data_IF_754969789945
#
_entry.id   IF_754969789945
#
_cell.length_a   1.000
_cell.length_b   1.000
_cell.length_c   1.000
_cell.angle_alpha   90.00
_cell.angle_beta   90.00
_cell.angle_gamma   90.00
#
_symmetry.space_group_name_H-M   'P 1'
#
loop_
_entity.id
_entity.type
_entity.pdbx_description
1 polymer ?
#
# COMPACT_ATOMS: atom_id res chain seq x y z
N UNK A 1 -33.97 15.37 -51.36
CA UNK A 1 -33.66 14.89 -50.08
C UNK A 1 -31.87 15.43 -50.27
N UNK A 2 -31.31 15.66 -50.96
CA UNK A 2 -29.92 16.26 -51.07
C UNK A 2 -29.59 17.39 -49.98
N UNK A 3 -30.24 18.09 -49.44
CA UNK A 3 -30.09 19.36 -48.45
C UNK A 3 -30.31 19.39 -47.42
N UNK A 4 -31.08 18.12 -46.56
CA UNK A 4 -31.00 17.79 -45.04
C UNK A 4 -29.98 17.55 -44.81
N UNK A 5 -28.78 16.06 -45.43
CA UNK A 5 -28.14 15.66 -44.79
C UNK A 5 -26.67 16.49 -44.69
N UNK A 6 -26.64 17.31 -45.22
CA UNK A 6 -25.32 18.44 -45.20
C UNK A 6 -25.14 19.87 -44.05
N UNK A 7 -27.02 19.82 -43.96
CA UNK A 7 -27.24 20.64 -42.73
C UNK A 7 -27.13 19.82 -40.71
N UNK A 8 -27.21 18.43 -41.27
CA UNK A 8 -27.24 17.62 -39.97
C UNK A 8 -25.45 17.51 -39.51
N UNK A 9 -24.74 16.84 -40.45
CA UNK A 9 -23.46 16.20 -40.32
C UNK A 9 -22.72 18.15 -39.82
N UNK A 10 -22.76 19.28 -40.01
CA UNK A 10 -22.60 20.27 -39.98
C UNK A 10 -22.42 20.13 -38.61
N UNK A 11 -23.81 20.29 -38.09
CA UNK A 11 -24.27 20.29 -36.60
C UNK A 11 -23.75 19.62 -35.33
N UNK A 12 -22.90 18.29 -35.73
CA UNK A 12 -22.92 17.20 -35.24
C UNK A 12 -21.18 17.13 -35.06
N UNK A 13 -20.85 18.14 -35.72
CA UNK A 13 -18.98 18.17 -35.73
C UNK A 13 -18.54 19.72 -34.77
N UNK A 14 -19.95 20.12 -35.27
CA UNK A 14 -19.57 21.61 -34.46
C UNK A 14 -19.69 21.23 -32.65
N UNK A 15 -20.75 20.12 -32.16
CA UNK A 15 -20.66 19.88 -30.95
C UNK A 15 -19.65 18.78 -30.29
N UNK A 16 -18.96 17.81 -31.07
CA UNK A 16 -18.36 17.20 -31.08
C UNK A 16 -16.68 18.06 -30.66
N UNK A 17 -16.54 19.15 -31.03
CA UNK A 17 -15.14 19.89 -30.55
C UNK A 17 -15.23 20.28 -29.41
N UNK A 18 -16.33 20.70 -29.02
CA UNK A 18 -16.45 21.27 -27.43
C UNK A 18 -16.34 20.52 -26.23
N UNK A 19 -16.91 19.25 -26.82
CA UNK A 19 -16.88 17.95 -25.42
C UNK A 19 -15.96 16.95 -26.02
N UNK A 20 -14.75 16.39 -25.98
CA UNK A 20 -13.39 16.02 -26.40
C UNK A 20 -13.85 14.20 -26.03
N UNK A 21 -14.74 14.01 -27.03
CA UNK A 21 -15.70 12.86 -27.33
C UNK A 21 -15.74 12.12 -28.54
N UNK A 22 -14.50 10.92 -29.07
CA UNK A 22 -14.24 10.45 -30.05
C UNK A 22 -15.28 9.67 -30.70
N UNK A 23 -16.37 9.44 -31.03
CA UNK A 23 -17.23 8.71 -31.56
C UNK A 23 -16.98 8.08 -33.14
N UNK A 24 -16.11 7.44 -33.42
CA UNK A 24 -16.49 6.45 -34.70
C UNK A 24 -17.59 5.32 -35.10
N UNK A 25 -18.52 6.16 -36.01
CA UNK A 25 -18.98 5.41 -36.82
C UNK A 25 -18.79 4.25 -37.83
N UNK A 26 -19.35 3.08 -37.90
CA UNK A 26 -19.31 2.20 -39.16
C UNK A 26 -20.81 1.66 -39.48
N UNK A 27 -21.20 2.31 -40.70
CA UNK A 27 -22.47 1.87 -40.99
C UNK A 27 -22.31 0.85 -42.55
N UNK A 28 -22.54 -0.41 -41.68
CA UNK A 28 -22.87 -1.53 -42.79
C UNK A 28 -24.33 -1.71 -42.93
N UNK A 29 -24.91 -2.09 -43.84
CA UNK A 29 -26.39 -2.06 -44.52
C UNK A 29 -26.45 -3.91 -44.61
N UNK A 30 -27.52 -4.40 -43.66
CA UNK A 30 -28.22 -5.57 -43.52
C UNK A 30 -29.64 -5.82 -44.51
N UNK A 31 -29.95 -6.29 -45.14
CA UNK A 31 -31.18 -5.82 -46.17
C UNK A 31 -32.55 -6.57 -45.52
N UNK A 32 -32.99 -5.86 -44.58
CA UNK A 32 -34.73 -6.10 -43.95
C UNK A 32 -34.24 -4.48 -43.82
N UNK A 33 -35.50 -3.63 -44.23
CA UNK A 33 -35.99 -2.65 -44.02
C UNK A 33 -36.26 -1.69 -42.47
N UNK A 34 -35.62 -2.15 -41.36
CA UNK A 34 -35.63 -1.42 -40.41
C UNK A 34 -34.09 -1.00 -39.71
N UNK A 35 -34.01 0.22 -39.46
CA UNK A 35 -32.91 1.26 -39.15
C UNK A 35 -32.68 0.83 -37.74
N UNK A 36 -31.28 -0.20 -37.16
CA UNK A 36 -31.65 -0.38 -35.25
C UNK A 36 -30.21 0.56 -35.61
N UNK A 37 -29.87 1.57 -34.84
CA UNK A 37 -28.94 2.00 -34.47
C UNK A 37 -28.66 1.24 -33.58
N UNK A 38 -27.07 0.55 -33.55
CA UNK A 38 -26.27 -0.07 -32.24
C UNK A 38 -25.28 0.67 -31.75
N UNK A 39 -25.40 1.46 -30.73
CA UNK A 39 -24.24 2.27 -29.88
C UNK A 39 -23.40 0.93 -29.09
N UNK A 40 -22.19 0.48 -30.46
CA UNK A 40 -20.94 -0.39 -29.59
C UNK A 40 -20.21 0.90 -28.99
N UNK A 41 -20.36 0.14 -27.80
CA UNK A 41 -18.87 1.66 -26.49
C UNK A 41 -18.09 0.37 -26.59
N UNK A 42 -16.95 0.98 -27.27
CA UNK A 42 -15.20 0.38 -27.38
C UNK A 42 -15.20 0.42 -25.88
N UNK A 43 -15.47 0.00 -24.98
CA UNK A 43 -14.71 0.10 -23.53
C UNK A 43 -13.02 -0.57 -24.28
N UNK A 44 -11.83 0.19 -23.55
CA UNK A 44 -10.26 -0.54 -24.20
C UNK A 44 -10.91 -1.52 -23.12
N UNK A 45 -10.01 -2.49 -23.09
CA UNK A 45 -10.37 -3.78 -22.22
C UNK A 45 -9.42 -3.78 -21.35
N UNK A 46 -10.24 -3.10 -20.18
CA UNK A 46 -9.57 -3.37 -18.63
C UNK A 46 -9.58 -4.54 -18.46
N UNK A 47 -8.83 -5.52 -18.15
CA UNK A 47 -9.31 -6.95 -17.33
C UNK A 47 -10.04 -6.92 -16.15
N UNK A 48 -10.71 -8.09 -16.44
CA UNK A 48 -12.02 -7.62 -14.97
C UNK A 48 -11.03 -8.39 -13.85
N UNK A 49 -10.78 -7.53 -13.13
CA UNK A 49 -10.48 -7.69 -11.63
C UNK A 49 -11.80 -7.67 -11.34
N UNK A 50 -12.06 -8.82 -9.95
CA UNK A 50 -12.94 -8.85 -8.85
C UNK A 50 -12.27 -7.55 -8.06
N UNK A 51 -13.06 -6.62 -7.83
CA UNK A 51 -13.10 -6.08 -6.42
C UNK A 51 -14.00 -6.91 -5.49
N UNK A 52 -14.01 -7.45 -4.75
CA UNK A 52 -14.00 -7.84 -2.89
C UNK A 52 -13.32 -7.19 -2.64
N UNK A 53 -14.60 -6.05 -1.96
CA UNK A 53 -14.02 -4.94 -1.00
C UNK A 53 -13.52 -5.79 0.19
N UNK A 54 -12.90 -5.86 0.81
CA UNK A 54 -13.19 -6.45 2.49
C UNK A 54 -12.84 -4.91 3.44
N UNK A 55 -13.97 -4.60 3.90
CA UNK A 55 -14.17 -3.66 4.69
C UNK A 55 -13.72 -4.24 6.23
N UNK A 56 -13.29 -3.79 7.28
CA UNK A 56 -12.60 -4.36 8.36
C UNK A 56 -11.36 -4.89 8.47
N UNK A 57 -10.02 -4.67 8.17
CA UNK A 57 -9.12 -5.03 9.53
C UNK A 57 -8.40 -3.73 9.70
N UNK A 58 -8.76 -3.38 11.07
CA UNK A 58 -8.63 -2.39 11.79
C UNK A 58 -8.83 -2.74 13.61
N UNK A 59 -7.39 -3.79 13.73
CA UNK A 59 -7.09 -4.50 14.94
C UNK A 59 -5.89 -3.52 15.64
N UNK A 60 -5.95 -2.36 15.19
CA UNK A 60 -5.03 -1.54 16.07
C UNK A 60 -5.05 0.01 15.66
N UNK A 61 -6.68 0.36 14.99
CA UNK A 61 -6.76 1.99 14.74
C UNK A 61 -7.30 2.37 15.86
N UNK A 62 -7.00 3.74 16.29
CA UNK A 62 -8.19 4.21 17.18
C UNK A 62 -9.63 4.03 16.69
N UNK A 63 -10.66 3.79 17.84
CA UNK A 63 -11.85 4.60 17.62
C UNK A 63 -11.86 5.62 17.70
N UNK A 64 -12.82 6.43 16.86
CA UNK A 64 -13.30 8.13 16.79
C UNK A 64 -14.08 8.17 18.47
N UNK A 65 -13.24 9.03 19.39
CA UNK A 65 -14.01 9.74 20.29
C UNK A 65 -15.07 10.74 19.50
N UNK A 66 -16.19 10.34 19.47
CA UNK A 66 -16.82 11.95 18.93
C UNK A 66 -16.64 13.03 20.06
N UNK A 67 -15.89 13.41 19.58
CA UNK A 67 -15.24 15.31 20.61
C UNK A 67 -16.34 16.04 20.05
N UNK A 68 -16.98 16.52 21.18
CA UNK A 68 -17.86 17.64 21.08
C UNK A 68 -16.73 18.80 20.19
N UNK A 69 -17.49 19.44 19.48
CA UNK A 69 -16.84 20.73 19.37
C UNK A 69 -15.96 22.11 19.59
N UNK A 70 -14.25 21.74 19.22
CA UNK A 70 -13.88 23.13 19.74
C UNK A 70 -14.02 24.12 18.57
N UNK A 71 -15.05 25.24 19.56
CA UNK A 71 -15.18 26.34 18.76
C UNK A 71 -14.49 27.56 19.01
N UNK A 72 -13.89 27.32 17.66
CA UNK A 72 -12.74 28.58 17.27
C UNK A 72 -12.77 28.58 15.79
N UNK A 73 -12.94 30.04 15.35
CA UNK A 73 -12.90 29.88 13.84
C UNK A 73 -11.52 30.99 13.52
N UNK A 74 -11.34 30.59 12.46
CA UNK A 74 -9.74 31.58 12.16
C UNK A 74 -10.92 32.84 11.75
N UNK A 75 -10.06 34.04 11.80
CA UNK A 75 -10.53 35.49 11.38
C UNK A 75 -10.31 35.30 9.98
N UNK A 76 -11.36 36.65 9.44
CA UNK A 76 -11.50 36.86 8.26
C UNK A 76 -12.20 37.88 8.04
N UNK A 77 -11.90 38.80 7.54
CA UNK A 77 -12.13 40.57 8.09
C UNK A 77 -12.78 40.52 6.51
N UNK A 78 -14.30 40.54 6.69
CA UNK A 78 -15.05 42.09 5.56
C UNK A 78 -16.31 42.28 6.22
N UNK A 79 -16.50 44.06 6.56
CA UNK A 79 -17.72 44.95 7.01
C UNK A 79 -19.20 44.11 6.26
N UNK A 80 -20.17 44.52 7.00
CA UNK A 80 -21.47 44.66 6.34
C UNK A 80 -22.71 45.00 7.42
N UNK A 81 -23.41 45.69 7.48
CA UNK A 81 -24.43 45.99 8.42
C UNK A 81 -25.82 45.36 8.60
N UNK A 82 -26.34 45.19 9.47
CA UNK A 82 -28.09 45.31 10.67
C UNK A 82 -29.19 45.02 9.76
N UNK A 83 -29.93 44.29 10.42
CA UNK A 83 -30.97 44.58 11.75
C UNK A 83 -31.60 43.43 12.05
N UNK A 84 -31.65 43.25 13.49
CA UNK A 84 -32.68 41.89 13.74
C UNK A 84 -34.10 42.29 14.49
N UNK A 85 -34.78 41.93 14.87
CA UNK A 85 -35.20 41.09 15.91
C UNK A 85 -36.29 39.80 15.90
N UNK A 86 -36.52 38.80 16.60
CA UNK A 86 -37.55 38.60 16.89
C UNK A 86 -37.43 37.81 17.88
N UNK A 87 -38.02 37.24 19.08
CA UNK A 87 -38.14 36.68 20.62
C UNK A 87 -39.03 35.38 20.42
N UNK A 88 -38.84 34.38 20.72
CA UNK A 88 -39.09 33.60 21.75
C UNK A 88 -38.79 32.23 22.55
N UNK A 89 -38.50 32.52 22.93
CA UNK A 89 -39.06 31.74 24.74
C UNK A 89 -38.55 30.30 24.74
N UNK A 90 -37.86 29.53 25.43
CA UNK A 90 -37.47 28.46 26.53
C UNK A 90 -38.61 28.23 27.19
N UNK A 91 -38.68 26.08 26.32
CA UNK A 91 -39.12 25.54 27.37
C UNK A 91 -38.45 24.49 27.74
N UNK A 92 -37.81 23.74 28.59
CA UNK A 92 -37.38 22.52 29.26
C UNK A 92 -38.09 21.67 29.45
N UNK A 93 -38.64 20.37 29.04
CA UNK A 93 -38.99 19.52 29.88
C UNK A 93 -38.59 17.94 29.46
N UNK A 94 -38.03 17.39 30.47
CA UNK A 94 -37.18 15.90 30.24
C UNK A 94 -38.26 15.01 29.73
N UNK A 95 -37.38 13.82 29.01
CA UNK A 95 -38.31 13.01 29.13
C UNK A 95 -37.98 11.84 29.73
N UNK A 96 -38.91 11.01 30.18
CA UNK A 96 -38.92 9.98 31.58
C UNK A 96 -37.90 8.92 31.06
N UNK A 97 -36.63 8.44 31.22
CA UNK A 97 -36.20 7.31 31.12
C UNK A 97 -36.72 6.07 32.31
N UNK A 98 -37.35 5.12 31.21
CA UNK A 98 -38.15 3.60 32.11
C UNK A 98 -37.10 3.25 32.15
N UNK A 99 -36.10 2.63 33.32
CA UNK A 99 -35.49 1.36 33.52
C UNK A 99 -36.24 0.15 34.17
N UNK A 100 -36.87 -0.80 33.41
CA UNK A 100 -37.27 -2.23 33.18
C UNK A 100 -35.64 -3.40 33.96
N UNK A 101 -35.53 -3.95 35.22
CA UNK A 101 -35.11 -4.42 35.43
C UNK A 101 -35.15 -5.80 34.68
N UNK A 102 -34.04 -6.06 33.97
CA UNK A 102 -34.12 -7.84 33.60
C UNK A 102 -33.68 -8.74 34.65
N UNK A 103 -34.75 -9.67 34.28
CA UNK A 103 -34.54 -10.68 35.78
C UNK A 103 -33.03 -11.62 35.62
N UNK A 104 -32.78 -11.53 36.12
CA UNK A 104 -31.04 -12.64 36.44
C UNK A 104 -31.49 -14.01 37.14
N UNK A 105 -31.68 -14.83 36.31
CA UNK A 105 -31.92 -16.31 36.17
C UNK A 105 -30.20 -17.10 36.19
N UNK A 106 -30.17 -17.23 37.06
CA UNK A 106 -28.59 -18.17 37.26
C UNK A 106 -28.59 -19.63 37.01
N UNK A 107 -28.67 -20.20 35.59
CA UNK A 107 -28.84 -21.84 35.85
C UNK A 107 -26.90 -22.42 35.65
N UNK A 108 -27.15 -23.01 36.59
CA UNK A 108 -26.00 -23.65 36.82
C UNK A 108 -25.30 -25.01 35.34
N UNK A 109 -23.92 -24.26 34.84
CA UNK A 109 -23.57 -25.57 34.24
C UNK A 109 -23.94 -26.82 34.19
N UNK A 110 -24.18 -27.50 33.31
CA UNK A 110 -23.91 -28.65 33.73
C UNK A 110 -22.66 -29.29 34.00
N UNK A 111 -21.80 -29.80 34.72
CA UNK A 111 -20.75 -30.55 34.81
C UNK A 111 -20.51 -32.24 34.26
N UNK A 112 -20.37 -32.10 33.30
CA UNK A 112 -19.78 -33.64 33.12
C UNK A 112 -18.33 -34.05 33.14
N UNK A 113 -18.30 -34.19 34.14
CA UNK A 113 -17.04 -35.31 34.35
C UNK A 113 -16.70 -36.34 33.58
N UNK A 114 -16.28 -36.38 32.12
CA UNK A 114 -15.82 -37.69 31.82
C UNK A 114 -14.87 -38.33 32.55
N UNK A 115 -14.90 -39.51 33.21
CA UNK A 115 -13.63 -40.00 33.03
C UNK A 115 -12.85 -40.62 31.44
N UNK A 116 -11.25 -40.47 31.73
CA UNK A 116 -10.42 -41.16 30.69
C UNK A 116 -10.02 -42.25 31.17
N UNK A 117 -9.89 -42.86 30.06
CA UNK A 117 -9.41 -44.57 30.79
C UNK A 117 -7.77 -44.12 30.80
N UNK A 118 -7.16 -44.61 31.83
CA UNK A 118 -5.95 -45.03 32.16
C UNK A 118 -5.40 -46.34 31.03
N UNK A 119 -4.85 -46.55 30.09
CA UNK A 119 -4.09 -48.31 29.82
C UNK A 119 -2.93 -47.46 30.16
N UNK A 120 -2.51 -48.23 30.98
CA UNK A 120 -1.03 -48.63 31.64
C UNK A 120 -0.38 -49.71 30.84
N UNK A 121 0.17 -49.21 29.65
CA UNK A 121 0.75 -50.98 28.84
C UNK A 121 2.56 -50.54 29.26
N UNK A 122 2.69 -51.58 30.22
CA UNK A 122 3.93 -51.72 29.95
C UNK A 122 5.21 -52.05 28.83
N UNK A 123 6.04 -51.38 29.50
CA UNK A 123 7.14 -51.64 28.02
C UNK A 123 8.07 -52.79 28.61
N UNK A 124 8.11 -53.71 27.39
CA UNK A 124 9.41 -54.80 27.57
C UNK A 124 11.13 -54.18 27.54
N UNK A 125 11.41 -54.26 28.40
CA UNK A 125 13.06 -53.68 28.62
C UNK A 125 13.64 -55.39 27.92
N UNK A 126 14.32 -55.49 26.58
CA UNK A 126 15.04 -56.41 26.42
C UNK A 126 16.72 -55.93 25.85
N UNK A 127 17.55 -55.91 26.50
CA UNK A 127 18.66 -55.86 25.96
C UNK A 127 19.41 -56.31 25.57
N UNK A 128 19.97 -56.41 24.37
CA UNK A 128 20.93 -57.41 23.60
C UNK A 128 21.60 -56.23 22.93
N UNK A 129 23.86 -56.98 23.40
CA UNK A 129 24.61 -55.90 23.30
C UNK A 129 25.25 -56.28 21.55
N UNK A 130 25.53 -55.30 20.88
CA UNK A 130 25.88 -55.26 19.86
C UNK A 130 27.45 -55.73 19.47
N UNK A 131 28.27 -56.27 18.55
CA UNK A 131 29.49 -56.35 18.84
C UNK A 131 30.27 -55.33 18.60
N UNK A 132 31.63 -55.37 18.68
CA UNK A 132 32.43 -54.62 18.79
C UNK A 132 33.46 -55.16 17.68
N UNK A 133 33.65 -54.83 16.07
CA UNK A 133 35.12 -55.35 15.86
C UNK A 133 35.74 -53.75 14.33
N UNK A 134 36.68 -54.07 15.31
CA UNK A 134 37.73 -52.82 14.95
C UNK A 134 37.96 -53.52 13.02
N UNK A 135 37.80 -53.02 12.17
CA UNK A 135 38.80 -53.07 10.83
C UNK A 135 39.11 -51.86 10.05
N UNK A 136 40.61 -51.70 9.19
CA UNK A 136 41.27 -50.01 9.53
C UNK A 136 40.72 -49.75 8.14
N UNK A 137 40.25 -48.15 8.04
CA UNK A 137 40.53 -47.33 6.83
C UNK A 137 41.41 -47.45 5.87
N UNK A 138 40.49 -47.48 4.59
CA UNK A 138 41.64 -47.14 2.91
C UNK A 138 41.66 -45.46 3.05
N UNK A 139 42.32 -45.07 2.78
CA UNK A 139 42.70 -43.62 2.68
C UNK A 139 42.95 -43.47 1.61
N UNK A 140 42.04 -42.65 0.53
CA UNK A 140 42.01 -42.19 -0.78
C UNK A 140 41.83 -40.68 -0.49
N UNK A 141 43.05 -40.20 -0.37
CA UNK A 141 42.86 -38.71 -0.55
C UNK A 141 42.72 -38.36 -2.15
N UNK A 142 41.68 -37.67 -2.59
CA UNK A 142 40.69 -37.22 -3.30
C UNK A 142 40.98 -35.58 -3.17
N UNK A 143 41.88 -34.75 -3.60
CA UNK A 143 42.29 -33.28 -3.89
C UNK A 143 41.25 -32.78 -3.86
N UNK A 144 40.34 -31.78 -2.99
CA UNK A 144 39.28 -31.21 -2.91
C UNK A 144 39.86 -29.48 -4.10
N UNK A 145 39.65 -29.08 -4.84
CA UNK A 145 39.95 -28.02 -5.20
C UNK A 145 39.67 -26.63 -4.58
N UNK A 146 40.57 -26.57 -3.43
CA UNK A 146 40.79 -25.33 -3.12
C UNK A 146 40.49 -23.62 -3.85
N UNK A 147 39.28 -23.77 -4.30
CA UNK A 147 39.30 -22.40 -4.72
C UNK A 147 38.73 -21.35 -3.63
N UNK A 148 39.00 -20.86 -3.29
CA UNK A 148 39.50 -19.56 -2.42
C UNK A 148 38.77 -18.57 -3.68
N UNK A 149 37.25 -18.74 -3.32
CA UNK A 149 36.80 -17.61 -4.10
C UNK A 149 36.64 -16.81 -3.16
N UNK A 150 36.91 -15.28 -3.70
CA UNK A 150 37.03 -13.90 -2.72
C UNK A 150 35.02 -13.79 -2.90
N UNK A 151 34.85 -13.80 -1.31
CA UNK A 151 33.31 -13.28 -1.35
C UNK A 151 33.23 -11.87 -2.20
N UNK A 152 32.02 -11.75 -2.37
CA UNK A 152 31.95 -10.56 -3.58
C UNK A 152 31.77 -9.29 -2.28
N UNK A 153 32.76 -8.93 -2.18
CA UNK A 153 32.41 -7.46 -2.15
C UNK A 153 32.02 -6.81 -3.14
N UNK A 154 30.59 -6.09 -2.68
CA UNK A 154 30.21 -5.22 -3.25
C UNK A 154 30.77 -3.98 -3.25
N UNK A 155 31.93 -3.87 -3.63
CA UNK A 155 32.75 -2.32 -3.84
C UNK A 155 31.76 -1.56 -4.81
N UNK A 156 31.73 -0.37 -4.83
CA UNK A 156 31.40 1.01 -5.72
C UNK A 156 31.95 0.80 -7.13
N UNK A 157 32.52 -0.13 -7.21
CA UNK A 157 33.81 -0.40 -8.20
C UNK A 157 33.21 -0.67 -10.19
N UNK A 158 32.08 -1.08 -10.25
CA UNK A 158 31.29 -1.96 -11.36
C UNK A 158 30.15 -0.79 -12.30
N UNK A 159 30.40 0.20 -11.58
CA UNK A 159 29.77 1.09 -12.29
C UNK A 159 30.64 2.04 -12.85
N UNK A 160 30.06 2.30 -14.47
CA UNK A 160 30.91 3.04 -15.34
C UNK A 160 31.14 4.31 -14.79
N UNK A 161 32.10 4.40 -14.74
CA UNK A 161 32.75 6.09 -13.86
C UNK A 161 31.77 7.09 -14.03
N UNK A 162 31.00 7.26 -15.03
CA UNK A 162 30.03 8.48 -15.42
C UNK A 162 29.07 8.27 -14.43
N UNK A 163 27.99 7.12 -14.02
CA UNK A 163 26.69 7.02 -13.50
C UNK A 163 26.75 7.90 -12.58
N UNK A 164 25.61 9.36 -12.66
CA UNK A 164 25.54 9.90 -11.29
C UNK A 164 23.70 9.38 -10.86
N UNK A 165 24.29 8.84 -9.67
CA UNK A 165 23.10 8.48 -9.16
C UNK A 165 22.07 9.98 -7.88
N UNK A 166 21.52 9.61 -8.48
CA UNK A 166 20.46 11.08 -8.50
C UNK A 166 18.87 9.93 -7.72
N UNK A 167 18.42 10.36 -6.26
CA UNK A 167 16.97 10.33 -6.08
C UNK A 167 15.95 11.12 -6.03
N UNK A 168 14.52 10.66 -5.86
CA UNK A 168 13.95 12.06 -5.60
C UNK A 168 13.14 12.29 -4.15
N UNK A 169 14.01 12.68 -3.58
CA UNK A 169 13.52 13.20 -2.44
C UNK A 169 12.74 14.39 -1.48
N UNK A 170 11.97 14.02 -0.88
CA UNK A 170 10.48 14.71 -0.38
C UNK A 170 11.20 16.28 -0.03
N UNK A 171 10.71 17.03 0.09
CA UNK A 171 10.80 18.72 0.57
C UNK A 171 9.43 19.55 1.03
N UNK A 172 9.85 19.66 2.29
CA UNK A 172 8.61 20.04 3.18
C UNK A 172 8.82 21.90 2.65
N UNK A 173 8.17 22.62 1.77
CA UNK A 173 8.28 24.40 1.35
C UNK A 173 7.87 25.02 2.32
N UNK A 174 6.61 24.38 3.10
CA UNK A 174 6.32 25.54 4.02
C UNK A 174 5.09 26.52 2.88
N UNK A 175 4.64 26.67 1.84
CA UNK A 175 4.56 27.14 1.14
C UNK A 175 2.66 26.91 1.12
N UNK A 176 2.36 25.41 1.76
CA UNK A 176 1.02 25.08 2.15
C UNK A 176 0.99 24.28 3.20
N UNK A 177 0.77 24.48 4.37
CA UNK A 177 0.69 23.78 5.63
C UNK A 177 -0.63 23.83 6.68
N UNK A 178 -0.96 22.87 7.18
CA UNK A 178 -1.69 23.41 8.59
C UNK A 178 -1.14 22.80 9.63
N UNK A 179 -0.68 23.79 10.97
CA UNK A 179 0.03 23.99 11.53
C UNK A 179 -0.94 24.08 13.08
N UNK A 180 -0.75 22.20 13.86
CA UNK A 180 -1.10 22.47 15.15
C UNK A 180 -1.05 21.46 16.07
N UNK A 181 -1.56 21.71 17.14
CA UNK A 181 -1.15 20.64 18.71
C UNK A 181 0.14 20.07 18.89
N UNK A 182 1.15 20.60 17.99
CA UNK A 182 2.71 19.90 17.32
C UNK A 182 2.84 19.44 16.22
N UNK A 183 2.06 19.52 15.67
CA UNK A 183 1.76 18.30 14.22
C UNK A 183 1.72 19.72 13.22
N UNK A 184 2.61 19.24 12.14
CA UNK A 184 2.61 20.08 10.81
C UNK A 184 2.74 19.11 9.75
N UNK A 185 1.26 19.84 9.02
CA UNK A 185 0.82 18.85 7.97
C UNK A 185 1.33 19.33 6.76
N UNK A 186 2.64 19.45 5.78
CA UNK A 186 2.87 20.17 4.60
C UNK A 186 2.08 19.37 3.92
N UNK A 187 1.34 20.01 2.88
CA UNK A 187 0.68 20.04 1.32
C UNK A 187 1.13 20.15 0.53
N UNK A 188 2.32 21.24 0.49
CA UNK A 188 2.82 22.60 -0.55
C UNK A 188 2.79 21.57 -2.18
N UNK A 189 3.34 20.13 -1.83
CA UNK A 189 3.65 19.18 -3.25
C UNK A 189 2.24 18.48 -3.55
N UNK A 190 0.97 18.60 -3.07
CA UNK A 190 0.29 17.88 -2.88
C UNK A 190 -0.77 17.62 -4.72
N UNK A 191 -1.01 18.79 -5.24
CA UNK A 191 -1.30 19.06 -6.84
C UNK A 191 0.25 18.61 -7.85
N UNK A 192 1.23 19.43 -7.03
CA UNK A 192 2.09 19.41 -7.96
C UNK A 192 2.95 18.45 -8.22
N UNK A 193 3.23 17.51 -7.37
CA UNK A 193 3.79 16.30 -6.96
C UNK A 193 3.63 14.85 -6.66
N UNK A 194 2.16 15.28 -5.81
CA UNK A 194 1.34 13.65 -5.63
C UNK A 194 2.25 13.47 -4.15
N UNK A 195 2.49 13.81 -3.26
CA UNK A 195 2.56 13.51 -2.08
C UNK A 195 2.32 14.71 -0.95
N UNK A 196 2.17 14.41 0.19
CA UNK A 196 2.38 15.26 1.24
C UNK A 196 3.49 15.03 2.72
N UNK A 197 3.45 15.96 3.47
CA UNK A 197 4.65 15.49 4.21
C UNK A 197 4.11 15.84 6.08
N UNK A 198 4.32 14.96 6.87
CA UNK A 198 3.79 15.44 8.28
C UNK A 198 5.40 15.49 9.07
N UNK A 199 5.58 15.89 10.53
CA UNK A 199 6.41 16.32 11.52
C UNK A 199 5.32 16.20 12.67
N UNK A 200 5.97 15.53 13.75
CA UNK A 200 5.48 15.82 14.66
C UNK A 200 6.53 16.36 15.52
N UNK A 201 6.34 17.88 15.92
CA UNK A 201 7.38 18.43 16.86
C UNK A 201 7.19 18.51 18.63
N UNK A 202 6.93 17.45 18.53
CA UNK A 202 5.81 17.00 19.86
C UNK A 202 7.02 16.06 20.38
N UNK A 203 6.62 15.36 21.75
CA UNK A 203 7.81 14.36 22.72
C UNK A 203 7.84 13.15 21.58
N UNK A 204 9.32 12.68 21.44
CA UNK A 204 9.34 11.37 20.94
C UNK A 204 8.65 10.01 21.66
N UNK A 205 8.29 9.70 22.86
CA UNK A 205 7.69 8.79 23.09
C UNK A 205 6.25 8.18 22.97
N UNK A 206 5.63 9.71 21.89
CA UNK A 206 4.45 9.31 21.87
C UNK A 206 4.34 8.63 20.55
N UNK A 207 2.89 8.08 20.42
CA UNK A 207 2.38 7.29 18.85
C UNK A 207 1.58 7.74 18.23
N UNK A 208 2.01 8.54 17.18
CA UNK A 208 0.87 9.48 16.38
C UNK A 208 0.73 8.25 14.99
N UNK A 209 -0.45 8.56 14.30
CA UNK A 209 -1.36 7.90 13.28
C UNK A 209 -1.75 9.21 12.17
N UNK A 210 -1.30 8.65 11.16
CA UNK A 210 -1.94 9.52 9.88
C UNK A 210 -3.14 8.85 8.99
N UNK A 211 -4.07 9.55 9.23
CA UNK A 211 -5.28 8.77 8.10
C UNK A 211 -5.66 10.37 7.06
N UNK A 212 -5.93 9.11 6.11
CA UNK A 212 -6.40 9.93 4.83
C UNK A 212 -7.71 9.40 4.81
N UNK A 213 -8.74 10.40 4.03
CA UNK A 213 -9.77 10.00 3.65
C UNK A 213 -10.41 10.48 2.34
N UNK A 214 -10.20 9.46 1.36
CA UNK A 214 -10.51 10.36 0.29
C UNK A 214 -12.36 10.79 -0.15
N UNK A 215 -11.96 11.13 -1.36
CA UNK A 215 -13.85 11.48 -1.52
C UNK A 215 -15.17 10.44 -1.52
N UNK A 216 -14.80 9.46 -1.65
CA UNK A 216 -15.68 8.13 -1.37
C UNK A 216 -15.53 7.76 0.30
N UNK A 217 -14.87 8.13 1.27
CA UNK A 217 -14.78 8.07 2.57
C UNK A 217 -13.79 6.50 2.40
N UNK A 218 -12.82 6.22 1.54
CA UNK A 218 -12.21 5.01 1.87
C UNK A 218 -10.86 5.84 2.66
N UNK A 219 -10.43 4.93 4.00
CA UNK A 219 -9.30 5.31 4.85
C UNK A 219 -8.27 4.57 4.55
N UNK A 220 -7.04 5.34 4.37
CA UNK A 220 -5.94 5.05 4.36
C UNK A 220 -4.95 5.69 5.91
N UNK A 221 -4.61 4.35 6.77
CA UNK A 221 -4.32 4.88 7.92
C UNK A 221 -2.26 4.42 8.05
N UNK A 222 -1.99 4.99 8.64
CA UNK A 222 -0.49 5.03 8.68
C UNK A 222 0.46 5.81 10.27
N UNK A 223 1.42 4.47 10.04
CA UNK A 223 2.63 4.88 11.68
C UNK A 223 3.37 6.17 10.87
N UNK A 224 3.11 7.27 12.17
CA UNK A 224 4.30 8.41 11.64
C UNK A 224 5.73 8.08 12.64
N UNK A 225 6.04 8.79 11.91
CA UNK A 225 7.47 7.86 12.80
C UNK A 225 7.87 8.71 13.97
N UNK A 226 8.62 8.58 14.91
CA UNK A 226 8.88 8.95 16.26
C UNK A 226 9.87 9.90 16.44
N UNK A 227 10.74 10.25 15.66
CA UNK A 227 11.75 10.68 14.99
C UNK A 227 12.22 12.25 14.69
N UNK A 228 10.70 12.70 15.24
CA UNK A 228 10.30 14.12 14.93
C UNK A 228 11.01 14.67 13.68
N UNK A 229 11.02 14.11 12.51
CA UNK A 229 11.63 14.29 10.90
C UNK A 229 10.42 14.41 10.21
N UNK A 230 10.13 15.17 9.38
CA UNK A 230 9.29 14.62 8.15
C UNK A 230 9.64 13.50 7.52
N UNK A 231 8.13 13.03 7.43
CA UNK A 231 7.81 12.13 6.56
C UNK A 231 7.13 11.87 5.69
N UNK A 232 6.80 11.70 4.11
CA UNK A 232 6.33 11.88 3.06
C UNK A 232 5.21 10.48 2.85
N UNK A 233 4.30 10.97 2.35
CA UNK A 233 2.92 10.33 1.95
C UNK A 233 2.71 10.45 0.93
N UNK A 234 2.06 9.58 0.24
CA UNK A 234 1.73 9.72 -1.17
C UNK A 234 0.18 9.63 -1.19
N UNK A 235 -0.99 9.72 -2.22
CA UNK A 235 -2.31 9.46 -2.28
C UNK A 235 -3.02 8.21 -3.36
N UNK A 236 -3.61 7.29 -1.97
CA UNK A 236 -3.54 5.93 -2.84
C UNK A 236 -4.54 6.01 -4.02
N UNK A 237 -6.25 6.36 -3.80
CA UNK A 237 -6.96 6.90 -4.79
C UNK A 237 -6.66 7.38 -5.73
N UNK A 238 -5.76 7.73 -5.89
CA UNK A 238 -5.25 8.99 -6.65
C UNK A 238 -5.49 10.42 -6.82
N UNK A 239 -5.75 11.45 -8.28
CA UNK A 239 -5.97 12.73 -7.96
C UNK A 239 -7.21 12.66 -7.44
N UNK A 240 -7.27 14.11 -7.02
CA UNK A 240 -8.82 14.36 -5.88
C UNK A 240 -8.67 14.61 -4.84
N UNK A 241 -9.69 15.32 -4.14
CA UNK A 241 -9.63 15.72 -2.25
C UNK A 241 -9.44 14.91 -1.56
N UNK A 242 -9.21 15.12 -0.28
CA UNK A 242 -8.74 14.16 0.59
C UNK A 242 -8.59 15.02 2.09
N UNK A 243 -9.29 14.92 2.92
CA UNK A 243 -9.08 14.72 4.08
C UNK A 243 -7.88 14.03 5.11
N UNK A 244 -6.69 14.84 5.19
CA UNK A 244 -5.66 14.50 5.78
C UNK A 244 -6.45 14.47 7.85
N UNK A 245 -6.07 13.77 8.37
CA UNK A 245 -5.96 13.81 9.93
C UNK A 245 -5.30 12.94 10.57
N UNK A 246 -4.51 13.67 11.83
CA UNK A 246 -3.07 13.35 12.66
C UNK A 246 -3.70 12.88 13.93
N UNK A 247 -3.47 12.08 14.77
CA UNK A 247 -3.79 11.54 15.90
C UNK A 247 -3.00 10.71 16.57
N UNK A 248 -2.70 11.44 18.06
CA UNK A 248 -2.21 10.94 19.13
C UNK A 248 -2.55 9.17 19.60
N UNK A 249 -2.33 8.53 19.36
CA UNK A 249 -2.53 7.34 19.64
C UNK A 249 -2.21 6.92 21.36
N UNK A 250 -3.32 6.41 21.63
CA UNK A 250 -3.24 5.41 23.18
C UNK A 250 -3.41 3.86 23.12
N UNK A 251 -2.08 3.24 22.90
CA UNK A 251 -2.12 1.98 22.74
C UNK A 251 -3.39 1.53 23.66
N UNK A 252 -2.86 1.70 24.96
CA UNK A 252 -3.46 0.96 26.55
C UNK A 252 -5.12 1.26 26.13
N UNK A 253 -5.70 2.22 25.39
CA UNK A 253 -7.43 1.97 25.20
C UNK A 253 -7.39 1.81 23.99
N UNK A 254 -6.63 1.73 22.97
CA UNK A 254 -6.89 2.03 21.59
C UNK A 254 -7.85 2.91 21.12
N UNK A 255 -7.53 4.09 21.99
CA UNK A 255 -7.89 5.30 21.44
C UNK A 255 -7.23 6.15 20.75
N UNK A 256 -7.79 7.13 19.81
CA UNK A 256 -6.76 8.41 19.02
C UNK A 256 -7.24 9.49 19.70
N UNK A 257 -6.90 10.52 20.04
CA UNK A 257 -7.08 12.21 20.03
C UNK A 257 -6.49 12.85 18.84
N UNK A 258 -7.55 13.49 17.97
CA UNK A 258 -7.07 14.23 16.98
C UNK A 258 -6.38 15.49 17.47
N UNK A 259 -5.08 15.59 16.61
CA UNK A 259 -4.68 16.69 16.99
C UNK A 259 -4.05 18.15 16.17
N UNK A 260 -4.37 17.22 14.44
CA UNK A 260 -4.22 17.95 13.24
C UNK A 260 -4.94 17.26 12.06
N UNK A 261 -5.93 18.73 11.40
CA UNK A 261 -6.74 18.37 10.54
C UNK A 261 -6.11 19.11 9.24
N UNK A 262 -6.42 18.52 7.87
CA UNK A 262 -6.09 19.27 6.60
C UNK A 262 -7.00 18.92 5.40
N UNK A 263 -7.67 19.52 4.61
CA UNK A 263 -8.40 19.38 3.55
C UNK A 263 -7.36 19.49 2.48
N UNK A 264 -7.25 18.85 1.53
CA UNK A 264 -5.92 18.87 0.21
C UNK A 264 -6.63 18.52 -1.04
N UNK A 265 -6.06 18.92 -2.08
CA UNK A 265 -6.57 18.47 -3.21
C UNK A 265 -5.46 18.25 -3.88
N UNK A 266 -5.56 16.50 -4.31
CA UNK A 266 -4.12 15.69 -4.83
C UNK A 266 -4.38 16.08 -6.50
N UNK A 267 -2.98 16.04 -6.90
CA UNK A 267 -3.24 15.97 -8.30
C UNK A 267 -1.26 15.67 -8.54
N UNK A 268 -1.16 15.05 -9.64
CA UNK A 268 -0.33 14.31 -10.53
C UNK A 268 0.42 12.72 -9.32
N UNK A 269 -0.49 12.61 -8.50
CA UNK A 269 -0.07 11.39 -7.41
C UNK A 269 0.46 10.38 -8.02
N UNK A 270 0.42 9.76 -9.53
CA UNK A 270 1.80 8.59 -10.10
C UNK A 270 3.08 9.33 -9.38
N UNK A 271 3.38 10.42 -10.11
CA UNK A 271 4.50 10.91 -9.88
C UNK A 271 4.77 10.85 -8.01
N UNK A 272 4.03 11.05 -7.51
CA UNK A 272 4.51 10.56 -5.63
C UNK A 272 5.43 9.41 -5.45
N UNK A 273 4.60 8.34 -6.43
CA UNK A 273 5.10 6.72 -6.01
C UNK A 273 6.34 6.94 -7.02
N UNK A 274 7.47 7.92 -7.42
CA UNK A 274 8.38 7.96 -7.40
C UNK A 274 9.28 8.38 -6.38
N UNK A 275 8.66 9.28 -5.21
CA UNK A 275 9.27 9.58 -4.21
C UNK A 275 9.77 8.64 -2.68
N UNK A 276 11.13 8.80 -1.89
CA UNK A 276 10.77 8.15 -0.56
C UNK A 276 9.59 8.47 0.34
N UNK A 277 8.89 7.55 0.91
CA UNK A 277 8.21 7.74 1.39
C UNK A 277 8.04 6.68 2.76
N UNK A 278 7.18 7.10 3.70
CA UNK A 278 6.87 6.33 4.69
C UNK A 278 6.82 4.50 4.99
N UNK A 279 6.54 4.08 3.71
CA UNK A 279 6.37 2.74 3.10
C UNK A 279 7.60 2.41 2.42
N UNK A 280 8.33 3.37 1.83
CA UNK A 280 9.51 3.00 1.05
C UNK A 280 10.79 3.70 1.17
N UNK A 281 11.41 3.65 2.29
CA UNK A 281 12.16 4.37 2.42
C UNK A 281 13.65 4.09 2.20
N UNK A 282 14.16 4.64 1.31
CA UNK A 282 15.76 4.71 0.76
C UNK A 282 16.78 6.48 0.90
N UNK A 283 17.92 6.17 0.42
CA UNK A 283 18.86 7.13 0.12
C UNK A 283 19.68 6.97 -1.28
N UNK A 284 20.46 7.94 -0.91
CA UNK A 284 21.26 7.66 -2.89
C UNK A 284 22.56 6.81 -2.08
N UNK A 285 22.71 6.71 -0.58
CA UNK A 285 23.67 5.78 -0.60
C UNK A 285 23.34 4.12 -0.17
N UNK A 286 21.86 3.84 -0.43
CA UNK A 286 21.03 2.59 -0.28
C UNK A 286 21.98 1.62 -1.52
N UNK A 287 22.18 0.21 -0.73
CA UNK A 287 22.89 -0.42 -1.78
C UNK A 287 22.32 -1.13 -2.52
N UNK A 288 20.28 -1.09 -2.53
CA UNK A 288 19.32 -1.14 -3.67
C UNK A 288 19.31 -0.05 -4.24
N UNK A 289 19.80 0.81 -3.61
CA UNK A 289 19.88 2.03 -5.46
C UNK A 289 21.30 1.75 -6.04
N UNK A 290 21.94 1.75 -5.76
CA UNK A 290 23.30 1.36 -6.27
C UNK A 290 23.08 0.29 -7.24
N UNK A 291 22.37 -1.14 -6.62
CA UNK A 291 21.87 -2.13 -7.75
C UNK A 291 21.08 -2.10 -8.47
N UNK A 292 20.31 -0.81 -8.37
CA UNK A 292 19.36 -0.31 -9.74
C UNK A 292 20.24 -0.09 -10.49
N UNK A 293 21.14 1.42 -10.74
CA UNK A 293 21.61 1.69 -11.19
C UNK A 293 22.55 1.00 -12.18
N UNK A 294 23.19 0.07 -11.32
CA UNK A 294 23.96 -0.90 -12.35
C UNK A 294 22.75 -1.73 -13.04
N UNK A 295 22.10 -2.73 -12.76
CA UNK A 295 21.05 -3.27 -13.33
C UNK A 295 20.31 -2.83 -14.54
N UNK A 296 20.01 -1.23 -14.45
CA UNK A 296 19.60 -0.76 -15.58
C UNK A 296 20.89 0.12 -16.46
N UNK A 297 21.97 -0.34 -16.34
CA UNK A 297 23.04 0.32 -17.07
C UNK A 297 22.46 0.77 -18.66
N UNK A 298 22.58 1.28 -19.40
CA UNK A 298 22.29 1.41 -21.07
C UNK A 298 21.04 1.04 -21.27
N UNK A 299 20.37 0.62 -20.53
CA UNK A 299 18.45 0.57 -20.46
C UNK A 299 18.07 2.36 -20.58
N UNK A 300 17.27 2.20 -22.04
CA UNK A 300 16.79 3.77 -22.50
C UNK A 300 15.29 3.46 -21.72
N UNK A 301 14.42 2.58 -21.83
CA UNK A 301 13.11 2.54 -21.38
C UNK A 301 12.73 1.89 -20.27
N UNK A 302 11.90 2.69 -19.52
CA UNK A 302 11.19 2.12 -18.31
C UNK A 302 10.50 0.76 -18.22
N UNK A 303 9.89 0.08 -19.10
CA UNK A 303 10.02 -1.49 -19.24
C UNK A 303 11.24 -1.90 -18.97
N UNK A 304 11.88 -1.95 -20.11
CA UNK A 304 13.18 -2.81 -19.81
C UNK A 304 14.09 -2.95 -18.40
N UNK A 305 14.15 -1.75 -17.89
CA UNK A 305 14.63 -1.34 -16.77
C UNK A 305 13.59 -1.82 -15.21
N UNK A 306 11.87 -1.92 -15.62
CA UNK A 306 11.35 -2.96 -14.71
C UNK A 306 11.51 -4.29 -14.90
N UNK A 307 11.73 -4.69 -15.67
CA UNK A 307 11.76 -6.22 -16.31
C UNK A 307 13.07 -6.88 -15.90
N UNK A 308 14.06 -6.00 -15.87
CA UNK A 308 15.72 -6.02 -15.55
C UNK A 308 15.70 -6.39 -13.98
N UNK A 309 15.18 -5.43 -13.36
CA UNK A 309 15.00 -5.21 -12.18
C UNK A 309 13.91 -6.62 -11.63
N UNK A 310 12.98 -6.65 -11.89
CA UNK A 310 12.04 -7.90 -11.56
C UNK A 310 12.69 -8.90 -11.66
N UNK A 311 13.38 -9.14 -12.92
CA UNK A 311 14.51 -10.62 -13.12
C UNK A 311 15.79 -10.71 -12.06
N UNK A 312 16.19 -9.99 -11.86
CA UNK A 312 17.28 -9.78 -10.87
C UNK A 312 16.64 -10.60 -9.32
N UNK A 313 15.69 -9.89 -9.00
CA UNK A 313 14.80 -10.24 -7.91
C UNK A 313 14.10 -11.35 -7.73
N UNK A 314 13.60 -12.22 -8.73
CA UNK A 314 13.15 -13.51 -9.13
C UNK A 314 14.59 -14.44 -8.81
N UNK A 315 15.66 -13.86 -9.35
CA UNK A 315 16.48 -14.89 -9.94
C UNK A 315 17.44 -14.80 -8.41
N UNK A 316 17.87 -14.16 -7.60
CA UNK A 316 18.21 -13.88 -6.38
C UNK A 316 18.38 -13.86 -5.39
N UNK A 317 17.01 -13.55 -4.65
CA UNK A 317 16.11 -13.72 -3.78
C UNK A 317 15.31 -14.91 -3.22
N UNK A 318 15.58 -15.96 -2.37
CA UNK A 318 15.23 -16.53 -1.97
C UNK A 318 13.99 -16.51 -0.96
N UNK A 319 12.78 -17.66 -1.07
CA UNK A 319 11.94 -16.54 -0.11
C UNK A 319 11.96 -17.27 1.48
N UNK A 320 11.75 -16.56 2.10
CA UNK A 320 12.45 -17.60 3.82
C UNK A 320 11.40 -17.89 4.27
N UNK A 321 11.19 -18.80 4.69
CA UNK A 321 9.94 -19.77 4.85
C UNK A 321 10.16 -19.90 6.35
N UNK A 322 11.21 -20.28 6.95
CA UNK A 322 11.16 -20.19 8.78
C UNK A 322 10.73 -18.60 8.56
N UNK A 323 11.03 -17.62 9.11
CA UNK A 323 10.14 -16.49 8.96
C UNK A 323 8.81 -15.99 8.67
N UNK A 324 8.65 -16.98 7.44
CA UNK A 324 7.09 -16.90 7.10
C UNK A 324 6.32 -18.16 8.36
N UNK A 325 6.93 -19.24 8.61
CA UNK A 325 6.25 -20.19 9.70
C UNK A 325 6.24 -19.54 10.94
N UNK A 326 7.45 -18.93 11.57
CA UNK A 326 7.48 -18.38 12.44
C UNK A 326 6.77 -17.18 13.13
N UNK A 327 5.91 -16.62 11.67
CA UNK A 327 4.89 -15.30 11.52
C UNK A 327 5.48 -14.18 12.42
N UNK A 328 7.04 -14.36 12.04
CA UNK A 328 8.40 -12.88 12.59
C UNK A 328 7.70 -11.66 11.49
N UNK A 329 6.77 -11.60 11.78
CA UNK A 329 6.49 -10.01 11.15
C UNK A 329 6.93 -8.80 12.01
N UNK A 330 8.32 -9.00 11.98
CA UNK A 330 9.26 -7.46 12.22
C UNK A 330 9.07 -6.98 11.11
N UNK A 331 7.61 -6.09 10.74
CA UNK A 331 7.71 -5.04 10.21
C UNK A 331 8.58 -3.98 8.94
N UNK A 332 9.97 -4.27 9.76
CA UNK A 332 10.97 -2.98 9.50
C UNK A 332 11.26 -3.72 8.22
N UNK A 333 10.62 -3.63 7.17
CA UNK A 333 11.17 -4.21 6.11
C UNK A 333 11.86 -3.11 5.26
N UNK A 334 13.00 -3.68 4.83
CA UNK A 334 14.90 -2.44 4.74
C UNK A 334 14.61 -3.29 3.24
N UNK A 335 15.06 -2.34 2.12
CA UNK A 335 15.86 -3.17 0.81
C UNK A 335 17.13 -3.93 0.96
N UNK A 336 17.73 -3.12 1.94
CA UNK A 336 19.14 -2.98 1.79
C UNK A 336 19.85 -4.33 2.26
N UNK A 337 18.63 -4.75 3.68
CA UNK A 337 18.43 -5.75 4.24
C UNK A 337 18.33 -7.07 3.33
N UNK A 338 17.24 -7.26 2.85
CA UNK A 338 16.99 -8.25 1.20
C UNK A 338 17.76 -8.79 0.55
N UNK A 339 18.13 -7.53 -0.37
CA UNK A 339 19.35 -7.28 -1.06
C UNK A 339 20.86 -8.42 -0.55
N UNK A 340 21.13 -7.86 0.88
CA UNK A 340 22.31 -8.39 1.34
C UNK A 340 22.16 -9.69 1.99
N UNK A 341 20.77 -10.53 2.14
CA UNK A 341 20.50 -11.41 2.18
C UNK A 341 20.19 -12.40 1.68
N UNK A 342 19.81 -12.03 0.23
CA UNK A 342 19.20 -12.33 -0.20
C UNK A 342 18.19 -13.80 -0.28
N UNK A 343 17.05 -13.12 1.12
CA UNK A 343 15.97 -13.76 1.60
C UNK A 343 14.92 -12.81 2.30
N UNK A 344 14.01 -13.31 2.22
CA UNK A 344 12.63 -12.53 2.29
C UNK A 344 11.40 -12.96 2.19
N UNK A 345 10.01 -12.34 2.73
CA UNK A 345 9.36 -12.91 2.29
C UNK A 345 8.26 -11.41 1.62
N UNK A 346 6.90 -11.94 1.08
CA UNK A 346 6.81 -11.20 -0.18
C UNK A 346 6.30 -9.55 0.25
N UNK A 347 6.51 -9.14 1.13
CA UNK A 347 6.84 -7.67 1.74
C UNK A 347 7.94 -7.32 1.49
N UNK A 348 9.37 -8.04 1.68
CA UNK A 348 10.33 -7.80 1.49
C UNK A 348 11.08 -7.68 -0.12
N UNK A 349 10.28 -8.75 -1.05
CA UNK A 349 10.31 -8.46 -2.04
C UNK A 349 9.62 -7.14 -2.96
N UNK A 350 8.50 -6.68 -2.26
CA UNK A 350 7.70 -6.38 -2.89
C UNK A 350 8.26 -4.65 -2.30
N UNK A 351 8.86 -4.57 -1.28
CA UNK A 351 9.96 -3.52 -0.95
C UNK A 351 11.17 -3.36 -1.73
N UNK A 352 11.82 -4.38 -1.91
CA UNK A 352 12.95 -4.26 -2.32
C UNK A 352 13.00 -3.61 -4.50
N UNK A 353 11.84 -4.34 -4.84
CA UNK A 353 11.12 -4.03 -6.33
C UNK A 353 10.89 -2.22 -5.94
N UNK A 354 10.16 -1.88 -5.39
CA UNK A 354 9.39 -0.33 -4.92
C UNK A 354 10.97 0.76 -4.76
N UNK A 355 11.84 0.09 -3.90
CA UNK A 355 13.16 1.30 -3.95
C UNK A 355 13.86 0.90 -5.03
N UNK A 356 13.94 -0.36 -6.14
CA UNK A 356 14.99 -0.43 -7.19
C UNK A 356 14.11 0.25 -8.26
N UNK A 357 13.31 0.69 -8.10
CA UNK A 357 12.22 1.28 -9.71
C UNK A 357 11.85 2.56 -9.75
N UNK A 358 11.63 3.34 -7.54
CA UNK A 358 11.81 4.38 -7.64
C UNK A 358 12.95 5.03 -7.79
N UNK A 359 14.36 4.31 -7.45
CA UNK A 359 15.75 4.87 -8.13
C UNK A 359 15.48 5.07 -9.35
N UNK A 360 15.14 4.63 -10.31
CA UNK A 360 15.18 5.18 -11.51
C UNK A 360 13.77 6.19 -11.74
N UNK A 361 13.16 6.92 -10.92
CA UNK A 361 12.25 7.35 -10.92
C UNK A 361 10.87 6.79 -11.79
N UNK A 362 11.20 5.42 -11.65
CA UNK A 362 9.66 4.96 -12.29
C UNK A 362 8.51 4.80 -11.30
N UNK A 363 7.45 5.47 -11.25
CA UNK A 363 6.51 5.21 -10.37
C UNK A 363 5.98 4.04 -9.62
N UNK A 364 6.26 3.15 -8.89
CA UNK A 364 5.96 1.86 -7.98
C UNK A 364 5.11 1.64 -7.10
N UNK A 365 4.21 1.16 -6.79
CA UNK A 365 3.61 1.39 -5.79
C UNK A 365 3.60 -0.27 -4.82
N UNK A 366 3.77 -0.64 -3.95
CA UNK A 366 3.50 -1.67 -2.92
C UNK A 366 2.26 -2.08 -2.69
N UNK A 367 1.78 -2.96 -3.16
CA UNK A 367 0.26 -3.01 -2.65
C UNK A 367 0.26 -4.34 -1.96
N UNK A 368 -0.83 -4.15 -0.81
CA UNK A 368 -1.22 -5.38 0.16
C UNK A 368 -2.53 -5.44 -0.30
N UNK A 369 -2.51 -6.96 0.46
CA UNK A 369 -4.20 -7.73 0.12
C UNK A 369 -4.20 -8.87 -0.17
N UNK A 370 -4.91 -9.56 -0.88
CA UNK A 370 -5.45 -10.91 -0.16
C UNK A 370 -5.31 -11.84 -1.64
N UNK A 371 -4.48 -12.73 -1.89
CA UNK A 371 -4.70 -13.92 -3.11
C UNK A 371 -5.58 -15.23 -2.73
N UNK A 372 -6.49 -15.45 -4.10
CA UNK A 372 -6.70 -17.02 -4.01
C UNK A 372 -7.05 -17.52 -5.02
N UNK A 373 -6.55 -19.10 -4.80
CA UNK A 373 -5.61 -19.88 -3.92
C UNK A 373 -4.61 -19.42 -3.65
N UNK A 374 -4.25 -19.13 -2.20
CA UNK A 374 -3.09 -19.26 -2.26
C UNK A 374 -1.96 -20.54 -1.88
N UNK A 375 -1.05 -20.29 -1.41
CA UNK A 375 0.09 -21.87 -1.49
C UNK A 375 -0.76 -22.78 -1.10
N UNK A 376 -1.25 -22.99 -0.26
CA UNK A 376 -2.20 -24.04 0.80
C UNK A 376 -3.91 -24.20 0.19
N UNK A 377 -3.98 -23.68 -1.00
CA UNK A 377 -5.60 -23.73 -1.72
C UNK A 377 -6.50 -22.47 -0.80
N UNK A 378 -6.14 -21.84 0.41
CA UNK A 378 -6.70 -20.99 0.47
C UNK A 378 -6.26 -19.68 0.77
N UNK A 379 -6.94 -18.26 0.67
CA UNK A 379 -7.24 -17.18 0.82
C UNK A 379 -5.82 -17.15 1.84
N UNK A 380 -4.97 -16.23 0.90
CA UNK A 380 -3.36 -15.78 1.90
C UNK A 380 -3.32 -13.89 2.05
N UNK A 381 -2.96 -13.45 2.60
CA UNK A 381 -2.60 -12.53 2.98
C UNK A 381 -1.01 -12.08 1.95
N UNK A 382 -0.73 -11.18 1.37
CA UNK A 382 0.10 -10.94 0.18
C UNK A 382 0.62 -9.67 -0.35
N UNK A 383 1.59 -9.52 -0.65
CA UNK A 383 2.31 -8.08 -1.25
C UNK A 383 2.82 -8.34 -2.59
N UNK A 384 2.62 -7.26 -3.46
CA UNK A 384 3.26 -7.43 -5.06
C UNK A 384 3.34 -6.04 -5.24
N UNK A 385 3.27 -5.47 -6.48
CA UNK A 385 3.60 -4.03 -6.53
C UNK A 385 2.52 -4.19 -7.80
N UNK A 386 2.30 -2.71 -8.45
CA UNK A 386 2.09 -1.63 -9.25
C UNK A 386 3.00 -0.33 -10.13
N UNK A 387 3.94 -1.17 -11.01
CA UNK A 387 4.61 -0.08 -12.07
C UNK A 387 4.25 0.75 -12.87
N UNK A 388 4.08 1.94 -12.93
CA UNK A 388 3.75 2.67 -13.88
C UNK A 388 4.69 3.10 -15.09
N UNK A 389 4.22 2.65 -16.27
CA UNK A 389 5.40 2.68 -17.32
C UNK A 389 4.33 3.08 -18.76
N UNK A 390 4.44 3.67 -19.89
CA UNK A 390 3.71 3.32 -21.05
C UNK A 390 2.14 4.03 -20.91
N UNK A 391 2.20 5.12 -19.93
CA UNK A 391 0.72 5.82 -19.46
C UNK A 391 -0.20 4.81 -18.88
N UNK A 392 -0.19 3.42 -18.44
CA UNK A 392 -0.49 2.40 -17.42
C UNK A 392 -0.10 2.22 -16.00
N UNK A 393 -0.90 1.19 -15.29
CA UNK A 393 0.08 0.70 -14.31
C UNK A 393 -0.20 -0.65 -14.67
N UNK A 394 1.58 -1.42 -14.67
CA UNK A 394 1.35 -3.27 -14.94
C UNK A 394 1.31 -3.62 -13.51
N UNK A 395 0.92 -4.99 -13.72
CA UNK A 395 1.04 -5.91 -12.40
C UNK A 395 2.54 -6.72 -12.07
N UNK A 396 3.06 -6.70 -11.60
CA UNK A 396 4.45 -7.23 -11.33
C UNK A 396 4.29 -8.33 -9.20
N UNK A 397 4.65 -9.34 -9.32
CA UNK A 397 4.81 -9.88 -8.14
C UNK A 397 6.37 -10.67 -8.01
N UNK A 398 6.87 -10.47 -7.93
CA UNK A 398 8.27 -11.20 -7.62
C UNK A 398 7.82 -12.29 -6.59
N UNK A 399 7.71 -12.54 -6.04
CA UNK A 399 7.64 -13.71 -4.80
C UNK A 399 6.93 -14.89 -5.66
N UNK A 400 5.95 -14.49 -6.67
CA UNK A 400 5.73 -15.56 -7.65
C UNK A 400 5.86 -15.56 -9.20
N UNK A 401 6.63 -14.76 -9.34
CA UNK A 401 7.67 -14.90 -10.81
C UNK A 401 6.30 -14.28 -11.72
N UNK A 402 5.60 -13.76 -11.14
CA UNK A 402 3.93 -13.29 -12.13
C UNK A 402 4.27 -11.61 -12.97
N UNK A 403 4.25 -11.24 -13.59
CA UNK A 403 3.65 -10.10 -14.60
C UNK A 403 2.10 -9.75 -15.00
N UNK A 404 1.21 -10.61 -14.46
CA UNK A 404 -0.26 -10.89 -14.34
C UNK A 404 -1.05 -11.93 -13.61
N UNK A 405 -1.95 -11.58 -13.28
CA UNK A 405 -2.70 -12.15 -12.12
C UNK A 405 -3.11 -13.50 -12.70
N UNK A 406 -3.44 -14.13 -14.24
CA UNK A 406 -3.86 -15.25 -14.49
C UNK A 406 -4.81 -15.78 -13.84
N UNK A 407 -5.15 -17.10 -13.28
CA UNK A 407 -6.11 -17.77 -12.62
C UNK A 407 -6.25 -17.45 -11.35
N UNK A 408 -5.03 -16.22 -10.66
CA UNK A 408 -5.21 -16.15 -9.13
C UNK A 408 -5.54 -14.70 -8.95
N UNK A 409 -6.92 -14.92 -7.94
CA UNK A 409 -7.73 -13.74 -7.51
C UNK A 409 -6.59 -12.60 -6.55
N UNK A 410 -6.16 -11.52 -7.52
CA UNK A 410 -5.80 -10.80 -6.14
C UNK A 410 -6.93 -9.86 -6.03
N UNK A 411 -6.98 -9.55 -4.48
CA UNK A 411 -7.80 -8.44 -4.06
C UNK A 411 -7.34 -7.62 -3.16
N UNK A 412 -7.21 -6.12 -3.44
CA UNK A 412 -6.59 -5.12 -3.19
C UNK A 412 -7.11 -5.06 -1.85
N UNK A 413 -6.61 -4.56 -0.59
CA UNK A 413 -6.91 -4.47 0.77
C UNK A 413 -6.07 -3.95 0.65
N UNK A 414 -6.02 -1.87 1.27
CA UNK A 414 -5.19 -1.15 1.45
C UNK A 414 -5.20 -0.96 2.54
N UNK A 415 -4.47 -1.89 3.52
CA UNK A 415 -3.97 -2.30 4.92
C UNK A 415 -2.81 -1.53 5.33
N UNK A 416 -2.71 -0.08 5.37
CA UNK A 416 -1.57 0.33 6.04
C UNK A 416 -1.76 0.90 7.06
#
# INVERSE_FOLDING_TARGET
MKKVCDNFIMKCVAILITSGLIISCVSGCNGDGNERTTYTQSKSSSENYIENSSKDNTTDWPNDESTTEPGTEPTVTEQGETTGPSTEQTTTEPSPTTTKPSPTTTEPSPTTTKPSPTTTKPSPTTTKPSPTTTKPSPTTTKPSPTTTEPSPTTTKDNLNQNVVISINTPIASGTKSSVANNIIIDYSNASSKGYFMVKNTGTASDTYKVQLIDEDGNKYNYNLNTKGEYEAFTFPSGNGNYTIKVYLFNASTGKGTMKNSAEVSAGNTTQGYTYVTNTVNFTEKSDAVSKSYEICDGLTTDEAKVKAIFKYIVDNIEYDWDRYYNNDDTRNVNADNTLKTKMGVCTDYACLMSVMCRAQKIPTKTVYGYIYPGSNGKQAYHAWNRVYYNGSWHFYDATKNKTSTGSVTYSDSEIY
#
